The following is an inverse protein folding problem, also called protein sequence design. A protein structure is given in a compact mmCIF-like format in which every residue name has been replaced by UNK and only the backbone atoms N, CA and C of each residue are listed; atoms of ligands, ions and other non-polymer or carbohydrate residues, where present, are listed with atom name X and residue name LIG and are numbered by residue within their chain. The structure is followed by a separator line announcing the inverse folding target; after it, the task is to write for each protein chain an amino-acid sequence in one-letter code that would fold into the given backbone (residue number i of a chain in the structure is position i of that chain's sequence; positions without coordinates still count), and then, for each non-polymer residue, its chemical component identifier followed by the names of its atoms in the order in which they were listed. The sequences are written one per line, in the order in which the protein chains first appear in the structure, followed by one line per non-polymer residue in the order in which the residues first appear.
data_IF_219935379101
#
_entry.id   IF_219935379101
#
_cell.length_a   1.000
_cell.length_b   1.000
_cell.length_c   1.000
_cell.angle_alpha   90.00
_cell.angle_beta   90.00
_cell.angle_gamma   90.00
#
_symmetry.space_group_name_H-M   'P 1'
#
loop_
_entity.id
_entity.type
_entity.pdbx_description
1 polymer ?
#
# COMPACT_ATOMS: atom_id res chain seq x y z
N UNK A 1 20.77 -11.52 -15.40
CA UNK A 1 20.22 -12.26 -16.38
C UNK A 1 18.22 -12.22 -15.91
N UNK A 2 18.72 -12.75 -15.14
CA UNK A 2 17.21 -13.20 -14.28
C UNK A 2 16.12 -11.59 -13.82
N UNK A 3 17.13 -10.84 -13.22
CA UNK A 3 16.48 -9.34 -12.56
C UNK A 3 15.85 -8.71 -13.46
N UNK A 4 16.69 -8.20 -14.73
CA UNK A 4 16.11 -7.31 -16.23
C UNK A 4 14.83 -8.21 -16.73
N UNK A 5 15.00 -9.26 -16.96
CA UNK A 5 14.08 -9.90 -17.26
C UNK A 5 12.67 -9.96 -16.43
N UNK A 6 12.67 -10.08 -14.87
CA UNK A 6 11.41 -9.88 -14.25
C UNK A 6 10.97 -8.17 -14.10
N UNK A 7 12.16 -6.93 -14.53
CA UNK A 7 11.51 -5.88 -14.33
C UNK A 7 10.70 -5.62 -15.43
N UNK A 8 11.39 -6.20 -16.64
CA UNK A 8 10.97 -6.32 -18.28
C UNK A 8 9.38 -6.65 -17.90
N UNK A 9 9.08 -8.02 -17.46
CA UNK A 9 7.89 -8.86 -17.79
C UNK A 9 7.15 -7.86 -16.36
N UNK A 10 7.43 -7.26 -14.98
CA UNK A 10 6.64 -6.89 -14.64
C UNK A 10 6.07 -5.33 -14.77
N UNK A 11 6.52 -4.63 -15.89
CA UNK A 11 5.60 -3.60 -16.85
C UNK A 11 4.60 -4.16 -17.72
N UNK A 12 5.09 -5.25 -18.52
CA UNK A 12 3.72 -5.99 -19.21
C UNK A 12 2.68 -6.15 -18.37
N UNK A 13 2.95 -6.85 -17.15
CA UNK A 13 1.96 -7.91 -16.10
C UNK A 13 1.18 -6.18 -15.57
N UNK A 14 1.89 -5.67 -15.20
CA UNK A 14 1.09 -4.25 -14.77
C UNK A 14 0.45 -3.46 -15.56
N UNK A 15 0.70 -3.34 -16.81
CA UNK A 15 -0.35 -2.54 -18.28
C UNK A 15 -1.35 -3.87 -18.29
N UNK A 16 -1.42 -5.45 -18.15
CA UNK A 16 -1.95 -5.91 -18.20
C UNK A 16 -2.99 -5.88 -16.82
N UNK A 17 -2.77 -5.63 -16.27
CA UNK A 17 -3.66 -5.64 -14.58
C UNK A 17 -4.42 -4.66 -14.83
N UNK A 18 -4.28 -3.87 -15.60
CA UNK A 18 -5.19 -2.01 -15.51
C UNK A 18 -4.20 -1.08 -15.02
N UNK A 19 -2.98 -1.45 -15.06
CA UNK A 19 -1.98 -0.19 -14.06
C UNK A 19 -1.14 0.66 -15.18
N UNK A 20 -2.20 0.56 -16.32
CA UNK A 20 -1.06 1.68 -17.29
C UNK A 20 -0.85 2.83 -17.12
N UNK A 21 -0.01 3.06 -17.09
CA UNK A 21 0.69 4.72 -16.90
C UNK A 21 1.26 5.02 -15.82
N UNK A 22 1.46 3.31 -14.64
CA UNK A 22 1.54 4.00 -12.94
C UNK A 22 2.81 4.41 -13.17
N UNK A 23 4.18 4.36 -14.10
CA UNK A 23 5.27 4.78 -13.97
C UNK A 23 5.62 6.20 -13.70
N UNK A 24 4.50 7.04 -14.46
CA UNK A 24 4.49 8.41 -14.08
C UNK A 24 4.79 8.70 -12.71
N UNK A 25 3.15 7.93 -11.58
CA UNK A 25 3.40 8.18 -10.54
C UNK A 25 4.52 7.77 -9.40
N UNK A 26 4.92 6.57 -9.96
CA UNK A 26 6.21 6.68 -9.88
C UNK A 26 7.70 7.43 -9.51
N UNK A 27 7.67 7.93 -11.28
CA UNK A 27 8.46 8.64 -11.02
C UNK A 27 8.18 10.04 -10.42
N UNK A 28 7.02 10.74 -10.52
CA UNK A 28 6.64 11.88 -9.43
C UNK A 28 6.90 12.03 -8.46
N UNK A 29 6.76 10.47 -7.82
CA UNK A 29 7.13 10.44 -5.88
C UNK A 29 8.62 10.23 -5.60
N UNK A 30 9.66 9.77 -6.75
CA UNK A 30 10.73 9.79 -6.57
C UNK A 30 11.62 11.31 -7.09
N UNK A 31 10.67 11.97 -7.78
CA UNK A 31 11.22 13.28 -8.09
C UNK A 31 10.86 14.48 -6.55
N UNK A 32 9.82 13.89 -6.09
CA UNK A 32 9.77 14.49 -5.05
C UNK A 32 10.51 14.35 -4.00
N UNK A 33 11.14 13.61 -3.53
CA UNK A 33 12.12 13.41 -2.68
C UNK A 33 13.53 14.42 -2.74
N UNK A 34 13.56 15.41 -4.07
CA UNK A 34 15.04 15.68 -4.21
C UNK A 34 13.93 17.55 -4.58
N UNK A 35 12.93 18.07 -4.20
CA UNK A 35 12.24 19.22 -4.27
C UNK A 35 12.21 19.76 -3.33
N UNK A 36 12.21 21.18 -3.20
CA UNK A 36 12.41 21.87 -2.39
C UNK A 36 11.35 22.17 -1.60
N UNK A 37 11.28 22.81 -0.27
CA UNK A 37 10.01 22.82 0.60
C UNK A 37 9.12 23.77 -0.08
N UNK A 38 9.49 24.66 -0.76
CA UNK A 38 8.90 25.74 -1.57
C UNK A 38 7.96 25.23 -2.41
N UNK A 39 8.67 24.53 -3.52
CA UNK A 39 8.03 23.55 -4.38
C UNK A 39 6.81 22.74 -4.18
N UNK A 40 7.15 21.71 -3.29
CA UNK A 40 6.67 21.12 -2.08
C UNK A 40 4.96 21.80 -1.61
N UNK A 41 5.16 22.37 -1.01
CA UNK A 41 4.05 23.43 -0.29
C UNK A 41 3.06 24.17 -1.39
N UNK A 42 4.15 24.59 -2.66
CA UNK A 42 3.54 25.04 -4.07
C UNK A 42 2.48 24.54 -4.70
N UNK A 43 2.83 23.15 -4.86
CA UNK A 43 2.44 21.56 -5.46
C UNK A 43 1.66 20.89 -4.89
N UNK A 44 1.27 21.28 -3.58
CA UNK A 44 0.47 20.61 -2.59
C UNK A 44 -1.01 21.47 -2.94
N UNK A 45 -1.00 22.88 -2.61
CA UNK A 45 -1.80 23.63 -2.30
C UNK A 45 -2.14 24.27 -3.59
N UNK A 46 -1.98 23.68 -4.49
CA UNK A 46 -2.52 23.62 -6.08
C UNK A 46 -2.99 22.47 -5.99
N UNK A 47 -2.47 21.28 -5.89
CA UNK A 47 -3.37 19.83 -5.63
C UNK A 47 -4.78 19.73 -5.31
N UNK A 48 -4.23 20.74 -3.57
CA UNK A 48 -5.11 20.81 -2.93
C UNK A 48 -6.89 21.69 -3.51
N UNK A 49 -6.80 22.69 -4.36
CA UNK A 49 -7.34 23.33 -5.16
C UNK A 49 -8.07 22.61 -5.72
N UNK A 50 -7.76 21.97 -6.46
CA UNK A 50 -8.01 21.34 -7.34
C UNK A 50 -8.95 20.15 -6.96
N UNK A 51 -8.57 19.35 -6.03
CA UNK A 51 -9.33 18.11 -5.33
C UNK A 51 -10.57 19.00 -4.66
N UNK A 52 -10.55 19.99 -3.96
CA UNK A 52 -11.94 20.68 -3.30
C UNK A 52 -12.62 21.12 -4.68
N UNK A 53 -12.07 21.85 -5.85
CA UNK A 53 -13.33 21.78 -6.77
C UNK A 53 -13.88 20.59 -7.38
N UNK A 54 -12.85 19.78 -7.53
CA UNK A 54 -13.46 18.23 -8.10
C UNK A 54 -14.60 17.59 -7.14
N UNK A 55 -14.14 17.54 -5.63
CA UNK A 55 -15.24 17.05 -4.57
C UNK A 55 -16.50 18.27 -4.32
N UNK A 56 -16.10 19.42 -4.82
CA UNK A 56 -17.68 20.65 -4.82
C UNK A 56 -18.58 19.87 -5.94
N UNK A 57 -17.99 20.25 -6.93
CA UNK A 57 -18.24 20.12 -8.52
C UNK A 57 -19.19 18.67 -8.68
N UNK A 58 -18.56 17.70 -8.50
CA UNK A 58 -18.77 16.09 -8.77
C UNK A 58 -19.26 15.18 -8.03
N UNK A 59 -18.82 15.40 -6.22
CA UNK A 59 -19.35 14.74 -5.25
C UNK A 59 -20.55 15.45 -4.56
N UNK A 60 -22.26 14.82 -4.56
CA UNK A 60 -23.28 15.05 -4.05
C UNK A 60 -22.85 15.32 -2.35
N UNK A 61 -22.55 14.37 -1.57
CA UNK A 61 -22.47 14.57 -0.55
C UNK A 61 -21.69 15.72 -0.16
N UNK A 62 -19.95 16.51 -0.62
CA UNK A 62 -19.47 17.85 -0.39
C UNK A 62 -20.09 18.52 -0.94
N UNK A 63 -20.49 18.70 -2.09
CA UNK A 63 -21.62 19.92 -2.27
C UNK A 63 -22.34 20.25 -1.38
N UNK A 64 -23.38 19.31 -0.74
CA UNK A 64 -24.49 19.79 -0.08
C UNK A 64 -23.55 20.38 1.15
N UNK A 65 -22.71 19.75 1.87
CA UNK A 65 -22.25 19.77 3.31
C UNK A 65 -21.36 20.93 3.38
N UNK A 66 -20.65 21.09 2.37
CA UNK A 66 -20.44 22.65 2.24
C UNK A 66 -21.17 23.88 1.58
N UNK A 67 -21.77 23.86 1.03
CA UNK A 67 -22.96 24.51 0.49
C UNK A 67 -23.93 25.05 1.64
N UNK A 68 -24.03 24.20 2.66
CA UNK A 68 -24.61 24.18 4.32
C UNK A 68 -23.61 25.74 4.97
N UNK A 69 -22.16 25.68 4.60
CA UNK A 69 -21.55 26.09 5.66
C UNK A 69 -21.51 27.80 5.03
N UNK A 70 -21.86 27.64 3.41
CA UNK A 70 -21.19 28.88 2.52
C UNK A 70 -20.02 28.57 1.96
N UNK A 71 -19.25 27.57 2.14
CA UNK A 71 -17.89 26.93 1.57
C UNK A 71 -18.23 26.60 -0.09
N UNK A 72 -17.56 27.48 -0.71
CA UNK A 72 -17.29 27.09 -2.38
C UNK A 72 -15.82 27.55 -2.04
N UNK A 73 -15.27 26.33 -2.72
CA UNK A 73 -13.61 26.25 -3.52
C UNK A 73 -13.21 27.55 -4.61
N UNK A 74 -12.32 28.01 -4.15
CA UNK A 74 -11.71 29.16 -5.10
C UNK A 74 -10.20 29.11 -5.37
N UNK A 75 -9.47 30.28 -6.19
CA UNK A 75 -8.54 30.46 -6.70
C UNK A 75 -7.47 30.45 -5.49
N UNK A 76 -8.62 31.09 -4.05
CA UNK A 76 -7.51 32.22 -3.07
C UNK A 76 -7.53 30.65 -1.85
N UNK A 77 -8.03 29.93 -2.13
CA UNK A 77 -8.34 28.74 -0.57
C UNK A 77 -6.78 28.20 -0.32
N UNK A 78 -6.46 28.79 0.68
CA UNK A 78 -5.20 28.55 1.78
C UNK A 78 -5.64 26.97 2.91
N UNK A 79 -4.30 26.76 3.41
CA UNK A 79 -4.47 25.22 4.04
C UNK A 79 -5.45 25.52 5.29
N UNK A 80 -5.27 26.84 6.26
CA UNK A 80 -6.49 27.15 7.42
C UNK A 80 -7.89 27.25 6.94
N UNK A 81 -8.27 27.23 5.74
CA UNK A 81 -9.59 27.09 5.10
C UNK A 81 -10.28 25.85 5.78
N UNK A 82 -9.13 24.80 5.27
CA UNK A 82 -9.41 23.48 5.56
C UNK A 82 -10.17 23.04 7.41
N UNK A 83 -9.91 23.81 8.02
CA UNK A 83 -10.45 23.95 9.10
C UNK A 83 -12.06 23.85 9.27
N UNK A 84 -12.46 24.63 8.22
CA UNK A 84 -13.94 25.12 8.51
C UNK A 84 -14.22 23.81 7.98
N UNK A 85 -13.85 22.96 7.12
CA UNK A 85 -14.70 21.86 6.70
C UNK A 85 -14.78 20.99 7.17
N UNK A 86 -16.35 20.33 7.60
CA UNK A 86 -17.15 19.59 8.06
C UNK A 86 -15.93 17.73 8.18
N UNK A 87 -15.34 17.13 8.72
CA UNK A 87 -15.02 16.35 8.93
C UNK A 87 -15.98 14.84 8.54
N UNK A 88 -15.53 13.76 7.46
CA UNK A 88 -16.05 13.11 6.78
C UNK A 88 -15.50 11.53 8.00
N UNK A 89 -16.42 10.60 8.05
CA UNK A 89 -16.71 9.67 8.98
C UNK A 89 -16.93 8.65 8.82
N UNK A 90 -16.84 7.52 9.56
CA UNK A 90 -17.38 5.99 8.77
C UNK A 90 -18.51 5.87 8.98
N UNK A 91 -19.23 6.18 9.40
CA UNK A 91 -20.63 6.83 9.60
C UNK A 91 -21.64 7.31 8.24
N UNK A 92 -20.72 8.07 7.84
CA UNK A 92 -20.93 8.80 5.95
C UNK A 92 -20.40 7.81 5.44
N UNK A 93 -19.43 7.24 5.89
CA UNK A 93 -19.08 6.41 4.28
C UNK A 93 -20.09 5.25 4.72
N UNK A 94 -20.54 4.47 5.26
CA UNK A 94 -21.72 3.72 5.41
C UNK A 94 -23.03 3.68 5.19
N UNK A 95 -23.45 5.21 5.54
CA UNK A 95 -24.75 5.54 5.65
C UNK A 95 -25.64 6.75 4.36
N UNK A 96 -24.32 6.91 3.62
CA UNK A 96 -24.32 7.90 2.91
C UNK A 96 -23.46 7.71 1.70
N UNK A 97 -23.02 6.61 1.36
CA UNK A 97 -21.81 5.78 0.65
C UNK A 97 -22.51 6.16 -1.36
N UNK A 98 -23.62 6.25 -1.60
CA UNK A 98 -23.82 6.70 -2.82
C UNK A 98 -23.61 7.98 -3.02
N UNK A 99 -23.85 9.36 -2.20
CA UNK A 99 -23.96 10.77 -2.54
C UNK A 99 -22.24 10.44 -1.87
N UNK A 100 -20.95 9.68 -1.77
CA UNK A 100 -19.75 10.22 -1.80
C UNK A 100 -19.13 9.91 -3.60
N UNK A 101 -20.14 9.02 -4.24
CA UNK A 101 -20.05 9.12 -5.56
C UNK A 101 -19.23 9.80 -6.34
N UNK A 102 -18.53 9.86 -6.87
CA UNK A 102 -18.49 11.39 -8.07
C UNK A 102 -19.11 11.03 -9.18
N UNK A 103 -19.95 12.01 -9.68
CA UNK A 103 -21.09 12.31 -11.05
C UNK A 103 -20.53 12.26 -12.02
N UNK A 104 -18.65 11.87 -12.06
CA UNK A 104 -17.98 12.47 -13.09
C UNK A 104 -17.23 11.18 -13.49
N UNK A 105 -17.34 10.19 -12.84
CA UNK A 105 -16.73 8.54 -12.76
C UNK A 105 -17.97 7.57 -12.89
N UNK A 106 -18.22 6.89 -14.07
CA UNK A 106 -18.72 6.21 -14.68
C UNK A 106 -18.85 4.75 -14.16
N UNK A 107 -19.86 3.94 -13.89
CA UNK A 107 -19.89 3.18 -12.95
C UNK A 107 -18.92 1.84 -13.16
N UNK A 108 -18.49 1.87 -14.65
CA UNK A 108 -17.67 0.92 -15.33
C UNK A 108 -16.40 1.00 -14.59
N UNK A 109 -16.38 2.00 -14.23
CA UNK A 109 -14.29 2.58 -13.74
C UNK A 109 -14.56 2.66 -11.83
N UNK A 110 -15.74 2.37 -11.57
CA UNK A 110 -15.52 2.42 -9.92
C UNK A 110 -15.63 1.18 -9.32
N UNK A 111 -14.59 0.87 -8.65
CA UNK A 111 -14.03 -0.56 -8.08
C UNK A 111 -14.14 -0.69 -6.39
N UNK A 112 -15.48 -1.43 -5.85
CA UNK A 112 -15.64 -1.46 -4.62
C UNK A 112 -14.07 -2.09 -4.02
N UNK A 113 -13.88 -1.57 -2.96
CA UNK A 113 -12.38 -1.84 -2.08
C UNK A 113 -13.22 -2.02 -0.28
N UNK A 114 -12.74 -2.41 0.66
CA UNK A 114 -13.39 -2.91 2.01
C UNK A 114 -12.24 -2.30 3.12
N UNK A 115 -12.58 -1.51 4.05
CA UNK A 115 -11.68 -1.17 4.70
C UNK A 115 -11.23 -2.75 5.67
N UNK A 116 -10.04 -2.37 6.63
CA UNK A 116 -9.48 -4.14 7.66
C UNK A 116 -10.92 -4.74 7.97
N UNK A 117 -11.79 -3.88 9.00
CA UNK A 117 -12.88 -4.07 9.71
C UNK A 117 -12.23 -4.44 11.02
N UNK A 118 -11.06 -3.83 11.84
CA UNK A 118 -10.65 -3.71 12.94
C UNK A 118 -11.23 -3.65 14.07
N UNK A 119 -12.23 -2.79 14.12
CA UNK A 119 -13.50 -2.61 14.46
C UNK A 119 -14.94 -3.37 14.27
N UNK A 120 -14.79 -4.66 13.73
CA UNK A 120 -15.60 -5.39 13.65
C UNK A 120 -16.23 -5.86 12.42
N UNK A 121 -16.88 -4.00 11.94
CA UNK A 121 -17.79 -4.03 10.58
C UNK A 121 -16.63 -3.30 9.66
N UNK A 122 -16.39 -4.29 8.22
CA UNK A 122 -15.58 -3.45 7.00
C UNK A 122 -16.77 -2.32 6.62
N UNK A 123 -16.35 -1.64 6.62
CA UNK A 123 -17.32 -0.26 5.41
C UNK A 123 -16.56 -0.20 4.02
N UNK A 124 -17.57 -0.26 3.47
CA UNK A 124 -16.97 -0.25 2.08
C UNK A 124 -16.82 0.62 1.26
N UNK A 125 -16.30 1.33 0.60
CA UNK A 125 -16.12 2.79 -0.62
C UNK A 125 -15.75 2.14 -1.87
N UNK A 126 -15.45 3.07 -2.90
CA UNK A 126 -15.27 2.72 -4.17
C UNK A 126 -13.81 3.91 -4.69
N UNK A 127 -13.20 3.40 -5.69
CA UNK A 127 -12.29 3.85 -5.85
C UNK A 127 -12.19 4.09 -7.60
N UNK A 128 -11.62 4.91 -8.34
CA UNK A 128 -11.75 4.87 -9.75
C UNK A 128 -10.58 4.30 -10.46
N UNK A 129 -10.19 4.04 -11.29
CA UNK A 129 -9.16 3.60 -12.12
C UNK A 129 -7.79 4.24 -12.07
N UNK A 130 -8.10 5.98 -12.09
CA UNK A 130 -6.74 7.16 -11.97
C UNK A 130 -6.46 6.51 -10.60
N UNK A 131 -7.04 6.98 -9.44
CA UNK A 131 -6.68 6.39 -7.90
C UNK A 131 -5.80 5.25 -7.85
N UNK A 132 -6.68 4.01 -8.41
CA UNK A 132 -5.63 2.45 -8.87
C UNK A 132 -4.45 2.72 -9.59
N UNK A 133 -4.43 3.07 -10.25
CA UNK A 133 -3.00 3.59 -11.44
C UNK A 133 -2.53 4.52 -10.26
N UNK A 134 -2.47 5.67 -9.79
CA UNK A 134 -2.02 6.31 -9.09
C UNK A 134 -1.16 5.79 -8.02
N UNK A 135 -2.05 4.96 -6.69
CA UNK A 135 -1.44 4.65 -5.44
C UNK A 135 -0.65 3.06 -6.04
N UNK A 136 -0.88 2.53 -6.97
CA UNK A 136 -0.10 2.06 -7.48
C UNK A 136 1.28 2.07 -7.96
N UNK A 137 1.35 3.46 -8.49
CA UNK A 137 2.90 3.54 -8.82
C UNK A 137 3.59 4.47 -7.73
N UNK A 138 3.03 5.21 -7.11
CA UNK A 138 3.45 5.77 -5.42
C UNK A 138 3.92 4.95 -4.82
N UNK A 139 3.11 3.55 -4.37
CA UNK A 139 3.79 2.48 -3.69
C UNK A 139 4.98 2.01 -4.15
N UNK A 140 5.32 1.71 -5.45
CA UNK A 140 6.38 1.20 -5.94
C UNK A 140 7.49 2.87 -6.01
N UNK A 141 7.32 3.79 -6.10
CA UNK A 141 8.22 5.16 -5.53
C UNK A 141 8.63 4.65 -4.26
N UNK A 142 7.94 4.59 -3.16
CA UNK A 142 8.40 4.76 -2.15
C UNK A 142 9.23 3.58 -1.62
N UNK A 143 8.67 2.18 -2.11
CA UNK A 143 9.43 1.07 -1.70
C UNK A 143 10.86 1.54 -2.22
N UNK A 144 11.14 1.90 -2.93
CA UNK A 144 12.69 2.30 -4.06
C UNK A 144 13.26 3.13 -3.09
N UNK A 145 12.57 4.20 -2.83
CA UNK A 145 13.08 4.89 -1.46
C UNK A 145 13.56 4.14 0.04
N UNK A 146 12.71 3.06 -0.12
CA UNK A 146 13.16 2.30 0.89
C UNK A 146 14.35 0.96 0.58
N UNK A 147 14.92 1.32 -0.86
CA UNK A 147 15.85 0.70 -1.23
C UNK A 147 15.70 -0.75 -1.84
N UNK A 148 14.60 -1.15 -2.03
CA UNK A 148 13.84 -2.12 -3.00
C UNK A 148 13.63 -1.86 -3.94
N UNK A 149 14.16 -2.79 -5.59
CA UNK A 149 14.21 -2.77 -6.31
C UNK A 149 13.20 -3.63 -7.34
N UNK A 150 12.22 -3.11 -8.05
CA UNK A 150 11.59 -4.26 -8.57
C UNK A 150 12.27 -5.11 -9.43
N UNK A 151 11.74 -7.02 -9.21
CA UNK A 151 11.79 -7.62 -9.52
C UNK A 151 12.72 -8.45 -8.69
N UNK A 152 13.15 -7.54 -7.10
CA UNK A 152 13.51 -8.85 -6.13
C UNK A 152 12.71 -9.58 -5.62
N UNK A 153 12.91 -10.62 -4.95
CA UNK A 153 11.83 -11.79 -4.39
C UNK A 153 11.71 -11.14 -3.44
N UNK A 154 10.38 -10.82 -2.86
CA UNK A 154 9.67 -10.92 -1.46
C UNK A 154 8.94 -11.75 -0.66
N UNK A 155 9.03 -11.86 0.29
CA UNK A 155 8.36 -13.01 1.33
C UNK A 155 6.85 -11.78 1.76
N UNK A 156 5.89 -11.91 1.45
CA UNK A 156 4.47 -11.11 1.78
C UNK A 156 3.64 -11.86 2.77
N UNK A 157 3.86 -11.55 4.22
CA UNK A 157 3.22 -11.68 5.37
C UNK A 157 1.93 -11.51 5.45
N UNK A 158 0.82 -11.65 4.70
CA UNK A 158 -0.28 -10.95 4.80
C UNK A 158 -1.59 -12.01 5.03
N UNK A 159 -2.75 -11.25 5.55
CA UNK A 159 -3.62 -11.80 5.96
C UNK A 159 -4.97 -11.68 5.62
N UNK A 160 -4.97 -10.60 4.02
CA UNK A 160 -6.22 -10.17 3.78
C UNK A 160 -6.52 -10.95 2.85
N UNK A 161 -7.77 -11.81 2.60
CA UNK A 161 -8.35 -13.06 1.45
C UNK A 161 -8.65 -12.43 0.09
N UNK A 162 -8.83 -10.54 0.72
CA UNK A 162 -8.97 -10.01 -0.65
C UNK A 162 -7.93 -9.62 -1.59
N UNK A 163 -7.17 -9.63 -0.65
CA UNK A 163 -5.59 -9.17 -1.38
C UNK A 163 -4.51 -10.16 -1.95
N UNK A 164 -4.86 -11.68 -0.87
CA UNK A 164 -4.61 -12.97 -1.49
C UNK A 164 -5.55 -12.76 -3.14
N UNK A 165 -5.59 -12.56 -4.58
CA UNK A 165 -5.74 -12.92 -5.52
C UNK A 165 -6.31 -14.20 -5.52
N UNK A 166 -7.49 -14.33 -6.49
CA UNK A 166 -8.67 -15.37 -6.02
C UNK A 166 -7.55 -17.04 -6.09
N UNK A 167 -8.15 -17.98 -4.78
CA UNK A 167 -7.31 -19.08 -5.09
C UNK A 167 -8.30 -19.88 -6.08
N UNK A 168 -7.60 -20.02 -7.13
CA UNK A 168 -8.22 -20.68 -8.17
C UNK A 168 -7.30 -21.57 -8.77
N UNK A 169 -8.33 -22.98 -8.56
CA UNK A 169 -7.72 -24.22 -8.68
C UNK A 169 -7.20 -24.39 -9.95
N UNK A 170 -5.59 -24.42 -10.50
CA UNK A 170 -4.93 -24.61 -11.35
C UNK A 170 -3.79 -24.05 -11.65
N UNK A 171 -2.92 -24.70 -12.22
CA UNK A 171 -1.26 -24.35 -12.61
C UNK A 171 -1.42 -23.90 -13.67
N UNK A 172 -1.58 -22.64 -13.86
CA UNK A 172 -1.69 -21.94 -15.47
C UNK A 172 -0.54 -21.68 -15.95
N UNK A 173 0.28 -21.54 -17.12
CA UNK A 173 1.18 -20.99 -17.27
C UNK A 173 1.38 -19.71 -17.11
N UNK A 174 0.24 -18.62 -17.13
CA UNK A 174 -0.21 -17.24 -17.18
C UNK A 174 0.40 -17.38 -15.54
N UNK A 175 0.24 -18.10 -14.41
CA UNK A 175 0.04 -17.54 -12.76
C UNK A 175 1.83 -18.24 -12.61
N UNK A 176 2.43 -19.10 -13.29
CA UNK A 176 3.77 -19.46 -13.59
C UNK A 176 4.75 -18.08 -13.80
N UNK A 177 4.03 -17.24 -15.13
CA UNK A 177 4.62 -16.08 -15.21
C UNK A 177 4.56 -15.06 -14.48
N UNK A 178 3.44 -14.91 -14.29
CA UNK A 178 3.14 -13.90 -13.22
C UNK A 178 3.93 -14.08 -11.58
N UNK A 179 3.89 -14.91 -11.30
CA UNK A 179 4.85 -15.41 -9.96
C UNK A 179 6.32 -15.50 -10.62
N UNK A 180 6.80 -15.96 -12.00
CA UNK A 180 8.26 -15.47 -12.25
C UNK A 180 8.25 -14.34 -12.26
N UNK A 181 7.87 -13.16 -12.82
CA UNK A 181 8.01 -11.76 -12.87
C UNK A 181 7.81 -10.50 -11.56
N UNK A 182 7.07 -11.35 -10.41
CA UNK A 182 6.85 -10.56 -9.45
C UNK A 182 7.54 -11.12 -8.47
N UNK A 183 8.34 -12.63 -8.75
CA UNK A 183 8.94 -13.06 -7.63
C UNK A 183 8.65 -12.90 -6.17
N UNK A 184 7.27 -12.89 -5.84
CA UNK A 184 6.63 -12.70 -4.71
C UNK A 184 6.18 -13.92 -4.16
N UNK A 185 6.65 -14.32 -2.90
CA UNK A 185 5.55 -15.04 -1.99
C UNK A 185 5.33 -14.87 -1.13
N UNK A 186 3.73 -15.00 -1.27
CA UNK A 186 2.96 -15.00 0.14
C UNK A 186 2.43 -15.97 1.28
N UNK A 187 2.47 -15.56 2.26
CA UNK A 187 2.52 -16.11 3.33
C UNK A 187 0.69 -15.52 4.31
N UNK A 188 0.01 -16.82 4.46
CA UNK A 188 -1.06 -16.41 5.00
C UNK A 188 -0.67 -16.43 6.71
N UNK A 189 -0.94 -15.29 6.90
CA UNK A 189 -0.91 -14.83 8.32
C UNK A 189 -2.46 -14.63 9.12
N UNK A 190 -3.96 -14.80 8.40
CA UNK A 190 -4.64 -14.92 9.39
C UNK A 190 -4.67 -15.87 10.24
N UNK A 191 -4.41 -17.39 9.98
CA UNK A 191 -4.02 -18.09 11.00
C UNK A 191 -2.15 -19.23 10.69
N UNK A 192 -1.54 -19.00 11.57
CA UNK A 192 0.23 -19.10 11.56
C UNK A 192 0.35 -20.34 12.33
N UNK A 193 -0.30 -21.80 12.08
CA UNK A 193 0.14 -23.02 13.16
C UNK A 193 1.93 -23.21 12.84
N UNK A 194 2.07 -23.94 13.95
CA UNK A 194 3.80 -24.18 13.78
C UNK A 194 3.87 -25.45 12.35
N UNK A 195 3.11 -25.76 11.90
CA UNK A 195 3.43 -26.39 10.79
C UNK A 195 3.76 -25.86 9.79
N UNK A 196 2.17 -24.79 9.52
CA UNK A 196 2.33 -23.74 8.67
C UNK A 196 3.80 -22.87 8.42
N UNK A 197 3.82 -22.22 9.71
CA UNK A 197 5.51 -21.64 10.13
C UNK A 197 6.55 -22.55 9.39
N UNK A 198 7.01 -23.71 9.63
CA UNK A 198 7.82 -24.69 9.11
C UNK A 198 7.77 -24.58 8.07
N UNK A 199 6.43 -24.82 6.71
CA UNK A 199 6.07 -24.75 5.69
C UNK A 199 7.13 -23.28 4.84
N UNK A 200 6.28 -22.39 5.79
CA UNK A 200 6.81 -20.87 5.42
C UNK A 200 8.83 -20.96 5.58
N UNK A 201 9.17 -21.18 6.30
CA UNK A 201 10.37 -21.71 6.03
C UNK A 201 11.07 -22.19 4.98
N UNK A 202 10.96 -23.32 5.15
CA UNK A 202 10.97 -24.08 3.94
C UNK A 202 10.88 -23.49 2.65
N UNK A 203 9.94 -22.88 2.04
CA UNK A 203 9.66 -21.89 1.05
C UNK A 203 10.55 -21.11 1.07
N UNK A 204 10.87 -19.97 2.08
CA UNK A 204 11.82 -18.90 2.47
C UNK A 204 13.02 -19.17 1.81
N UNK A 205 13.38 -20.42 2.39
CA UNK A 205 14.76 -20.85 2.39
C UNK A 205 14.88 -21.27 0.87
N UNK A 206 14.54 -21.97 0.53
CA UNK A 206 13.77 -22.11 -1.27
C UNK A 206 14.14 -20.60 -2.09
N UNK A 207 13.32 -20.26 -1.51
CA UNK A 207 13.22 -18.43 -2.42
C UNK A 207 14.50 -17.81 -2.25
N UNK A 208 15.00 -17.41 -1.26
CA UNK A 208 15.92 -16.48 -0.30
C UNK A 208 15.53 -14.94 -0.34
N UNK A 209 14.67 -14.50 -0.07
CA UNK A 209 13.56 -13.18 -0.29
C UNK A 209 14.76 -11.99 0.00
N UNK A 210 14.65 -11.10 -0.63
CA UNK A 210 15.67 -9.96 -0.12
C UNK A 210 15.14 -9.12 0.65
N UNK A 211 13.44 -8.88 0.34
CA UNK A 211 12.57 -8.20 1.11
C UNK A 211 11.51 -9.10 2.00
N UNK A 212 11.57 -9.06 3.60
CA UNK A 212 10.19 -9.41 4.00
C UNK A 212 9.31 -8.12 4.31
N UNK A 213 7.77 -8.67 3.96
CA UNK A 213 6.97 -7.25 4.03
C UNK A 213 5.50 -8.08 4.19
N UNK A 214 5.50 -7.39 5.68
CA UNK A 214 3.83 -8.03 6.25
C UNK A 214 3.79 -6.78 7.66
N UNK A 215 2.50 -7.86 8.33
CA UNK A 215 2.55 -7.05 9.76
C UNK A 215 3.16 -7.20 10.79
N UNK A 216 3.95 -6.26 11.53
CA UNK A 216 4.87 -6.49 12.91
C UNK A 216 4.66 -7.60 13.62
N UNK A 217 2.70 -7.34 14.16
CA UNK A 217 2.93 -8.79 14.92
C UNK A 217 2.86 -10.37 14.22
N UNK A 218 2.63 -10.51 12.72
CA UNK A 218 3.12 -11.62 11.94
C UNK A 218 4.45 -11.83 11.70
N UNK A 219 4.95 -10.59 11.88
CA UNK A 219 6.65 -10.80 11.07
C UNK A 219 7.09 -11.22 12.66
N UNK A 220 6.75 -11.07 13.79
CA UNK A 220 6.97 -11.13 15.47
C UNK A 220 6.96 -12.78 15.06
N UNK A 221 5.74 -12.98 15.00
CA UNK A 221 5.08 -14.41 15.47
C UNK A 221 6.30 -15.44 14.81
N UNK A 222 6.27 -15.31 13.36
CA UNK A 222 7.22 -15.91 12.74
C UNK A 222 8.28 -15.98 12.74
N UNK A 223 9.22 -15.09 13.54
CA UNK A 223 10.31 -14.77 13.82
C UNK A 223 10.98 -15.52 15.41
N UNK A 224 9.94 -15.40 16.32
CA UNK A 224 9.98 -16.21 17.62
C UNK A 224 9.81 -17.66 17.20
N UNK A 225 9.21 -18.11 16.09
CA UNK A 225 9.20 -19.35 15.72
C UNK A 225 10.44 -20.16 15.25
N UNK A 226 11.23 -19.42 14.46
CA UNK A 226 12.43 -19.38 13.84
C UNK A 226 13.56 -19.55 15.05
N UNK A 227 13.51 -19.02 15.91
CA UNK A 227 14.20 -18.68 16.90
C UNK A 227 13.95 -19.60 18.15
N UNK A 228 12.80 -20.23 18.19
CA UNK A 228 12.29 -21.17 19.38
C UNK A 228 12.50 -22.76 18.68
N UNK A 229 12.54 -23.01 17.54
CA UNK A 229 12.79 -23.84 16.95
C UNK A 229 14.42 -23.81 16.25
N UNK A 230 15.14 -23.25 16.71
CA UNK A 230 16.80 -23.03 16.10
C UNK A 230 16.66 -23.11 14.66
N UNK A 231 16.22 -23.18 13.77
CA UNK A 231 15.69 -22.96 12.79
C UNK A 231 16.72 -22.38 11.60
N UNK A 232 17.27 -22.47 10.47
CA UNK A 232 18.39 -21.53 10.19
C UNK A 232 17.65 -20.55 9.68
N UNK A 233 18.50 -19.18 9.74
CA UNK A 233 17.83 -18.04 9.68
C UNK A 233 17.50 -17.33 8.62
N UNK A 234 16.67 -16.75 8.00
CA UNK A 234 16.31 -16.46 7.03
C UNK A 234 16.78 -14.59 6.45
N UNK A 235 17.73 -14.68 5.87
CA UNK A 235 18.73 -13.70 5.61
C UNK A 235 17.46 -13.10 4.52
N UNK A 236 16.97 -11.88 4.50
CA UNK A 236 16.62 -10.60 4.43
C UNK A 236 17.22 -9.38 4.59
N UNK A 237 17.54 -8.52 3.04
CA UNK A 237 18.01 -7.42 3.04
C UNK A 237 17.47 -6.22 3.80
N UNK A 238 16.05 -6.31 3.83
CA UNK A 238 15.19 -5.53 4.36
C UNK A 238 13.87 -5.87 5.06
N UNK A 239 13.03 -5.51 5.14
CA UNK A 239 11.87 -5.68 6.74
C UNK A 239 10.73 -4.61 6.45
N UNK A 240 9.88 -4.63 6.11
CA UNK A 240 8.91 -3.34 6.02
C UNK A 240 7.50 -3.79 6.15
N UNK A 241 7.29 -3.14 7.04
CA UNK A 241 6.42 -3.12 8.23
C UNK A 241 5.22 -1.92 8.12
N UNK A 242 4.04 -2.32 7.74
CA UNK A 242 2.62 -1.48 7.56
C UNK A 242 1.38 -2.47 8.39
N UNK A 243 0.05 -1.55 8.27
CA UNK A 243 -0.80 -1.64 9.34
C UNK A 243 -0.97 -1.91 10.56
N UNK A 244 -0.19 -1.83 11.18
CA UNK A 244 0.22 -1.92 12.74
C UNK A 244 1.62 -0.96 13.22
N UNK A 245 1.57 -0.67 14.47
CA UNK A 245 2.45 -0.34 15.39
C UNK A 245 3.87 -0.66 15.24
N UNK A 246 4.62 -0.44 14.73
CA UNK A 246 5.97 -0.85 14.79
C UNK A 246 6.75 -0.72 15.91
N UNK A 247 7.09 -1.82 17.07
CA UNK A 247 7.97 -2.04 17.94
C UNK A 247 9.51 -1.57 18.03
N UNK A 248 10.18 -0.80 19.27
CA UNK A 248 11.62 -1.20 18.91
C UNK A 248 11.82 -2.39 19.16
N UNK A 249 11.50 -2.97 20.35
CA UNK A 249 11.44 -4.12 20.32
C UNK A 249 11.06 -5.58 19.08
N UNK A 250 10.30 -5.40 18.46
CA UNK A 250 10.30 -5.74 17.50
C UNK A 250 11.44 -5.55 16.12
N UNK A 251 11.84 -4.40 15.86
CA UNK A 251 12.64 -3.75 15.37
C UNK A 251 13.75 -5.01 15.42
N UNK A 252 14.28 -4.75 16.46
CA UNK A 252 16.12 -5.88 16.86
C UNK A 252 15.20 -7.04 16.82
N UNK A 253 14.20 -7.46 17.43
CA UNK A 253 13.92 -9.08 17.01
C UNK A 253 13.79 -9.44 15.34
N UNK A 254 13.67 -8.37 14.37
CA UNK A 254 12.96 -8.82 13.03
C UNK A 254 14.58 -8.33 12.16
N UNK A 255 15.86 -7.18 12.98
CA UNK A 255 17.15 -7.62 12.81
C UNK A 255 18.08 -8.63 12.78
N UNK A 256 17.78 -9.25 14.17
CA UNK A 256 18.57 -10.52 14.66
C UNK A 256 17.63 -12.42 14.07
N UNK A 257 16.49 -11.85 13.00
CA UNK A 257 15.90 -13.16 12.55
C UNK A 257 16.27 -13.21 11.18
N UNK A 258 16.62 -11.94 10.55
CA UNK A 258 16.07 -11.74 8.97
C UNK A 258 17.56 -10.96 8.83
N UNK A 259 18.64 -9.80 9.69
CA UNK A 259 19.76 -9.44 9.16
C UNK A 259 19.51 -8.07 8.30
N UNK A 260 18.09 -7.41 7.57
CA UNK A 260 17.96 -6.29 7.12
C UNK A 260 17.36 -5.08 7.79
N UNK A 261 17.62 -4.55 6.99
CA UNK A 261 17.14 -3.02 7.75
C UNK A 261 15.62 -2.86 7.54
N UNK A 262 15.32 -2.69 8.91
CA UNK A 262 13.39 -2.73 9.18
C UNK A 262 13.49 -1.38 8.76
N UNK A 263 11.42 -0.94 7.76
CA UNK A 263 11.23 0.07 7.45
C UNK A 263 9.45 0.04 7.79
N UNK A 264 9.21 1.35 8.25
CA UNK A 264 7.99 1.25 8.93
C UNK A 264 6.93 2.50 7.65
N UNK A 265 5.48 1.73 7.11
CA UNK A 265 5.15 2.21 5.81
C UNK A 265 3.74 2.63 6.62
N UNK A 266 3.25 3.85 6.89
CA UNK A 266 2.11 4.25 7.41
C UNK A 266 1.18 3.97 6.32
N UNK A 267 0.13 3.19 6.23
CA UNK A 267 -0.72 2.85 5.31
C UNK A 267 -2.43 2.69 5.49
N UNK A 268 -3.59 3.52 4.84
CA UNK A 268 -4.54 2.87 4.91
C UNK A 268 -5.27 1.96 3.49
N UNK A 269 -5.93 1.55 4.15
CA UNK A 269 -6.86 1.40 2.70
C UNK A 269 -7.76 2.45 1.93
N UNK A 270 -8.00 3.44 2.38
CA UNK A 270 -8.68 4.55 2.43
C UNK A 270 -7.34 5.70 0.92
N UNK A 271 -6.17 5.80 2.09
CA UNK A 271 -5.04 6.68 1.66
C UNK A 271 -3.96 5.62 1.04
N UNK A 272 -3.82 4.89 1.09
CA UNK A 272 -2.77 4.16 0.58
C UNK A 272 -1.35 4.66 1.79
N UNK A 273 -0.39 4.41 0.94
CA UNK A 273 1.15 4.73 2.32
C UNK A 273 0.84 6.43 2.08
N UNK A 274 0.79 7.30 3.30
CA UNK A 274 0.95 8.23 3.69
C UNK A 274 1.83 8.77 3.84
N UNK A 275 2.76 8.08 4.94
CA UNK A 275 4.15 8.44 5.19
C UNK A 275 4.64 6.88 5.74
N UNK A 276 6.45 6.87 5.47
CA UNK A 276 7.03 6.06 5.46
C UNK A 276 8.76 6.36 5.72
N UNK A 277 9.30 5.34 6.29
CA UNK A 277 10.66 5.63 6.90
C UNK A 277 11.56 5.39 5.62
N UNK A 278 12.89 6.85 5.15
CA UNK A 278 13.17 6.16 4.26
C UNK A 278 14.81 5.77 4.60
N UNK A 279 15.81 5.28 4.24
CA UNK A 279 17.03 4.72 4.26
C UNK A 279 18.03 5.26 5.51
N UNK A 280 17.31 6.57 6.11
CA UNK A 280 18.55 7.23 6.86
C UNK A 280 17.65 7.34 8.46
N UNK A 281 16.78 6.31 8.23
CA UNK A 281 16.02 6.21 9.44
C UNK A 281 15.72 7.48 10.72
N UNK A 282 15.37 8.44 10.16
CA UNK A 282 15.36 9.34 10.80
C UNK A 282 13.56 10.15 10.54
N UNK A 283 13.39 9.85 11.05
CA UNK A 283 11.11 9.96 10.32
C UNK A 283 10.33 9.19 10.56
N UNK A 284 9.31 8.92 9.89
CA UNK A 284 8.08 8.43 10.04
C UNK A 284 7.29 7.73 8.75
#
# INVERSE_FOLDING_TARGET
MSGLLRRSGYRVFARRDGYAGWTRHRNAMRAMTTQSAFEIRRQSLDALRRLLTHAFSTVPFYRDAWTAIGFAPSAHVALDDLQRLPMLTKNDLRDRKEDLISLAVPERDRHIDLTGGTTGTQTSFYRDNACRVARFGRQWGILEQCGYQPGQKRALIWGSHADLGPAHSGLSLRRALRRFASADETLCCTVMTDADMRAYHQRLCALQPAVVYGYPNAIEQFARFIARERLKPITAGRIFCTAERLLERQRELFQRAFGGDVFNLYCSREHGCVAFECSRHRGF
#
